data_IF_617024819234
#
_entry.id   IF_617024819234
#
_cell.length_a   1.000
_cell.length_b   1.000
_cell.length_c   1.000
_cell.angle_alpha   90.00
_cell.angle_beta   90.00
_cell.angle_gamma   90.00
#
_symmetry.space_group_name_H-M   'P 1'
#
loop_
_entity.id
_entity.type
_entity.pdbx_description
1 polymer ?
#
# COMPACT_ATOMS: atom_id res chain seq x y z
N UNK A 1 0.94 31.32 -30.31
CA UNK A 1 2.21 31.26 -31.27
C UNK A 1 2.08 30.09 -31.12
N UNK A 2 2.04 28.96 -32.02
CA UNK A 2 1.28 27.29 -31.58
C UNK A 2 2.91 27.01 -31.58
N UNK A 3 2.97 25.43 -30.80
CA UNK A 3 4.39 25.07 -30.16
C UNK A 3 3.93 23.92 -31.60
N UNK A 4 4.76 23.89 -32.57
CA UNK A 4 5.26 23.07 -33.52
C UNK A 4 6.15 22.11 -32.98
N UNK A 5 7.06 21.92 -32.39
CA UNK A 5 8.03 21.33 -32.22
C UNK A 5 7.90 20.14 -31.05
N UNK A 6 7.92 18.72 -31.40
CA UNK A 6 7.67 17.58 -30.98
C UNK A 6 8.30 17.75 -29.60
N UNK A 7 9.59 17.84 -28.48
CA UNK A 7 9.98 18.09 -27.51
C UNK A 7 9.09 19.41 -26.33
N UNK A 8 8.21 20.11 -27.16
CA UNK A 8 7.50 21.01 -26.48
C UNK A 8 5.99 20.65 -26.23
N UNK A 9 5.79 20.40 -27.24
CA UNK A 9 4.25 19.78 -27.30
C UNK A 9 4.36 18.61 -25.67
N UNK A 10 5.48 17.37 -25.84
CA UNK A 10 5.27 16.79 -25.03
C UNK A 10 5.77 17.09 -23.91
N UNK A 11 6.26 18.29 -23.32
CA UNK A 11 6.80 18.83 -22.04
C UNK A 11 5.33 19.33 -21.78
N UNK A 12 4.18 20.01 -22.73
CA UNK A 12 3.10 20.90 -22.28
C UNK A 12 2.04 19.72 -21.92
N UNK A 13 1.98 18.25 -22.46
CA UNK A 13 1.28 17.73 -22.48
C UNK A 13 1.59 16.97 -20.90
N UNK A 14 2.98 16.76 -20.57
CA UNK A 14 2.88 16.13 -19.06
C UNK A 14 2.88 17.20 -18.36
N UNK A 15 3.08 18.39 -18.43
CA UNK A 15 2.70 19.42 -17.35
C UNK A 15 1.03 19.55 -17.00
N UNK A 16 -0.13 19.18 -18.51
CA UNK A 16 -1.34 18.73 -18.22
C UNK A 16 -1.56 17.98 -17.41
N UNK A 17 -1.07 16.74 -17.87
CA UNK A 17 -1.35 15.27 -17.17
C UNK A 17 -1.48 15.41 -15.35
N UNK A 18 -0.16 16.06 -15.11
CA UNK A 18 0.20 16.23 -13.99
C UNK A 18 -0.93 17.68 -13.11
N UNK A 19 -0.99 18.81 -13.58
CA UNK A 19 -1.98 19.42 -13.48
C UNK A 19 -3.54 18.82 -13.32
N UNK A 20 -3.89 18.20 -14.05
CA UNK A 20 -5.61 17.19 -14.10
C UNK A 20 -5.24 16.72 -12.89
N UNK A 21 -4.32 15.67 -12.57
CA UNK A 21 -4.02 15.11 -11.52
C UNK A 21 -4.16 15.54 -9.85
N UNK A 22 -3.48 17.23 -10.23
CA UNK A 22 -3.07 18.06 -9.16
C UNK A 22 -4.88 18.59 -8.65
N UNK A 23 -5.80 18.02 -9.59
CA UNK A 23 -7.34 18.76 -9.17
C UNK A 23 -7.61 19.70 -9.94
N UNK A 24 -6.52 20.31 -10.73
CA UNK A 24 -6.63 21.60 -11.45
C UNK A 24 -6.94 22.10 -12.96
N UNK A 25 -7.81 23.02 -13.07
CA UNK A 25 -8.60 22.47 -14.33
C UNK A 25 -7.24 23.62 -15.58
N UNK A 26 -7.05 22.47 -16.91
CA UNK A 26 -6.06 22.64 -17.87
C UNK A 26 -6.46 23.30 -18.45
N UNK A 27 -5.32 24.52 -19.40
CA UNK A 27 -6.17 25.15 -19.95
C UNK A 27 -4.32 25.65 -21.43
N UNK A 28 -4.79 24.71 -22.42
CA UNK A 28 -3.60 25.05 -23.20
C UNK A 28 -3.80 26.01 -24.14
N UNK A 29 -2.36 26.60 -24.51
CA UNK A 29 -3.40 28.17 -25.14
C UNK A 29 -3.42 29.27 -24.60
N UNK A 30 -3.87 28.84 -23.48
CA UNK A 30 -4.91 29.82 -23.13
C UNK A 30 -4.67 31.66 -22.79
N UNK A 31 -5.60 32.26 -23.52
CA UNK A 31 -6.00 33.47 -23.58
C UNK A 31 -6.37 33.96 -21.83
N UNK A 32 -5.06 34.48 -21.06
CA UNK A 32 -5.43 34.85 -20.09
C UNK A 32 -5.74 36.43 -20.09
N UNK A 33 -6.91 36.83 -19.28
CA UNK A 33 -7.05 38.63 -19.42
C UNK A 33 -7.58 38.55 -20.96
N UNK A 34 -7.37 40.11 -21.05
CA UNK A 34 -7.80 40.34 -22.84
C UNK A 34 -6.20 40.38 -23.80
N UNK A 35 -4.68 39.92 -23.44
CA UNK A 35 -4.09 40.57 -23.77
C UNK A 35 -2.97 39.65 -23.68
N UNK A 36 -2.69 38.50 -22.78
CA UNK A 36 -1.72 37.58 -22.51
C UNK A 36 -2.03 36.41 -23.19
N UNK A 37 -1.37 35.74 -24.41
CA UNK A 37 -1.48 34.15 -24.57
C UNK A 37 -0.40 33.29 -24.07
N UNK A 38 -0.45 32.72 -22.87
CA UNK A 38 0.46 31.54 -22.40
C UNK A 38 0.05 30.10 -22.88
N UNK A 39 1.13 29.11 -23.06
CA UNK A 39 1.63 27.99 -23.70
C UNK A 39 0.35 27.12 -22.89
N UNK A 40 0.51 26.98 -21.24
CA UNK A 40 -0.60 26.53 -20.53
C UNK A 40 -0.60 27.31 -19.23
N UNK A 41 -1.74 27.07 -18.58
CA UNK A 41 -1.90 27.43 -17.24
C UNK A 41 -3.16 26.67 -16.40
N UNK A 42 -3.11 26.51 -15.44
CA UNK A 42 -3.92 25.73 -14.48
C UNK A 42 -4.98 26.59 -13.63
N UNK A 43 -6.07 26.57 -13.28
CA UNK A 43 -6.83 27.26 -12.90
C UNK A 43 -7.69 26.57 -11.55
N UNK A 44 -8.66 27.10 -10.93
CA UNK A 44 -8.93 26.36 -9.65
C UNK A 44 -10.05 25.43 -10.25
N UNK A 45 -10.97 25.99 -11.46
CA UNK A 45 -12.38 25.16 -11.69
C UNK A 45 -12.40 26.07 -13.27
N UNK A 46 -12.52 24.90 -14.02
CA UNK A 46 -13.60 25.71 -15.20
C UNK A 46 -14.31 26.64 -15.33
N UNK A 47 -14.68 27.31 -14.47
CA UNK A 47 -15.49 28.46 -14.41
C UNK A 47 -14.53 29.72 -14.07
N UNK A 48 -13.40 29.56 -13.36
CA UNK A 48 -12.34 30.25 -13.04
C UNK A 48 -11.24 31.00 -14.05
N UNK A 49 -11.44 31.94 -14.59
CA UNK A 49 -10.61 32.70 -15.96
C UNK A 49 -9.23 32.61 -15.37
N UNK A 50 -9.20 33.09 -13.88
CA UNK A 50 -7.37 33.72 -12.84
C UNK A 50 -6.66 32.42 -13.09
N UNK A 51 -5.49 32.16 -13.36
CA UNK A 51 -4.52 31.12 -13.52
C UNK A 51 -4.10 31.57 -11.91
N UNK A 52 -3.82 30.07 -11.46
CA UNK A 52 -2.94 29.19 -10.24
C UNK A 52 -1.48 29.35 -10.64
N UNK A 53 -1.78 28.57 -11.82
CA UNK A 53 -0.47 28.26 -12.54
C UNK A 53 -0.09 28.67 -13.82
N UNK A 54 0.86 29.23 -14.23
CA UNK A 54 1.28 29.58 -15.62
C UNK A 54 2.77 28.93 -16.42
N UNK A 55 2.96 28.26 -17.69
CA UNK A 55 3.41 27.14 -17.62
C UNK A 55 4.21 28.35 -19.40
N UNK A 56 5.47 28.76 -19.14
CA UNK A 56 5.76 29.10 -20.49
C UNK A 56 6.86 27.67 -21.25
N UNK A 57 6.82 27.57 -22.58
CA UNK A 57 7.97 26.40 -22.93
C UNK A 57 8.85 27.19 -23.76
N UNK A 58 9.78 27.18 -23.62
CA UNK A 58 11.17 28.27 -24.65
C UNK A 58 11.82 26.66 -25.20
N UNK A 59 11.93 26.71 -26.24
CA UNK A 59 12.52 25.54 -26.93
C UNK A 59 14.59 25.64 -26.31
N UNK A 60 14.71 27.40 -26.56
CA UNK A 60 16.36 28.06 -26.32
C UNK A 60 16.02 29.12 -25.57
N UNK A 61 16.85 29.33 -24.62
CA UNK A 61 16.71 31.09 -23.95
C UNK A 61 16.59 32.21 -25.06
N UNK A 62 16.27 32.79 -25.12
CA UNK A 62 15.63 34.21 -26.10
C UNK A 62 15.33 35.20 -25.51
N UNK A 63 15.52 36.35 -25.93
CA UNK A 63 15.22 38.03 -25.29
C UNK A 63 13.18 37.12 -25.29
N UNK A 64 12.78 36.47 -25.74
CA UNK A 64 11.66 35.75 -24.81
C UNK A 64 10.89 35.47 -23.66
N UNK A 65 12.03 35.03 -22.91
CA UNK A 65 11.73 34.99 -21.44
C UNK A 65 11.57 36.61 -20.62
N UNK A 66 12.44 37.67 -20.95
CA UNK A 66 11.54 38.74 -20.73
C UNK A 66 10.65 39.26 -21.09
N UNK A 67 9.70 39.01 -22.04
CA UNK A 67 9.02 39.66 -22.86
C UNK A 67 7.62 38.73 -22.53
N UNK A 68 7.75 37.37 -22.37
CA UNK A 68 6.76 36.44 -21.98
C UNK A 68 6.69 36.49 -20.15
N UNK A 69 7.59 37.36 -19.70
CA UNK A 69 7.23 37.47 -17.95
C UNK A 69 6.71 38.93 -18.07
N UNK A 70 6.99 39.54 -18.77
CA UNK A 70 6.61 41.38 -19.18
C UNK A 70 5.12 41.52 -19.17
N UNK A 71 4.78 40.53 -20.69
CA UNK A 71 3.25 40.32 -20.81
C UNK A 71 2.49 40.20 -19.83
N UNK A 72 2.95 39.27 -18.71
CA UNK A 72 1.78 38.72 -17.56
C UNK A 72 2.32 39.44 -16.45
N UNK A 73 3.30 40.00 -16.28
CA UNK A 73 3.50 41.11 -14.93
C UNK A 73 3.50 42.42 -14.95
N UNK A 74 3.14 42.76 -16.25
CA UNK A 74 3.05 44.42 -16.72
C UNK A 74 1.89 44.81 -17.17
N UNK A 75 0.79 44.51 -17.42
CA UNK A 75 -0.33 44.37 -17.86
C UNK A 75 -1.27 44.68 -16.12
N UNK A 76 -2.34 46.16 -16.96
CA UNK A 76 -2.70 46.26 -15.19
C UNK A 76 -3.46 45.17 -14.45
N UNK A 77 -3.50 45.43 -13.27
CA UNK A 77 -4.38 44.35 -12.31
C UNK A 77 -6.35 44.15 -12.82
N UNK A 78 -6.85 45.21 -13.61
CA UNK A 78 -7.95 45.55 -14.24
C UNK A 78 -8.20 44.26 -15.40
N UNK A 79 -6.98 44.15 -15.96
CA UNK A 79 -6.96 43.97 -17.46
C UNK A 79 -6.35 42.33 -17.49
N UNK A 80 -5.32 41.82 -16.05
CA UNK A 80 -5.22 40.66 -16.23
C UNK A 80 -5.04 40.35 -14.68
N UNK A 81 -5.54 39.11 -14.04
CA UNK A 81 -5.28 39.38 -12.42
C UNK A 81 -4.14 38.34 -12.49
N UNK A 82 -2.82 38.15 -12.01
CA UNK A 82 -1.94 37.64 -11.74
C UNK A 82 -1.53 36.76 -11.45
N UNK A 83 -0.54 35.59 -11.75
CA UNK A 83 -0.82 34.48 -11.19
C UNK A 83 -0.27 34.15 -9.83
N UNK A 84 -0.43 33.05 -9.55
CA UNK A 84 0.14 32.69 -8.17
C UNK A 84 2.12 32.75 -8.47
N UNK A 85 1.44 31.68 -9.58
CA UNK A 85 3.08 31.05 -10.09
C UNK A 85 3.40 30.72 -11.52
N UNK A 86 4.17 31.30 -11.50
CA UNK A 86 4.98 31.38 -13.44
C UNK A 86 6.39 30.89 -13.39
N UNK A 87 6.28 29.96 -13.92
CA UNK A 87 6.75 28.36 -14.40
C UNK A 87 7.71 29.02 -16.16
N UNK A 88 8.73 29.39 -16.25
CA UNK A 88 9.34 29.15 -17.20
C UNK A 88 10.48 28.31 -17.83
N UNK A 89 9.87 27.07 -18.68
CA UNK A 89 11.14 26.18 -18.94
C UNK A 89 11.81 26.57 -19.95
N UNK A 90 12.77 25.60 -19.81
CA UNK A 90 13.75 25.96 -21.34
C UNK A 90 14.73 24.78 -21.71
N UNK A 91 14.07 23.96 -22.89
CA UNK A 91 14.34 22.91 -23.62
C UNK A 91 16.04 22.66 -23.60
N UNK A 92 16.72 23.77 -23.94
CA UNK A 92 17.82 23.67 -24.46
C UNK A 92 18.88 25.07 -24.31
N UNK A 93 20.53 25.17 -24.05
CA UNK A 93 21.14 25.97 -23.93
C UNK A 93 22.34 25.88 -23.08
N UNK A 94 22.93 26.84 -22.84
CA UNK A 94 24.64 26.46 -21.71
C UNK A 94 24.13 26.85 -20.14
N UNK A 95 25.19 26.27 -19.94
CA UNK A 95 24.85 26.56 -17.88
C UNK A 95 24.84 27.94 -17.73
N UNK A 96 26.18 28.77 -18.50
CA UNK A 96 26.11 30.53 -18.10
C UNK A 96 25.41 31.35 -19.08
N UNK A 97 23.57 31.04 -18.44
CA UNK A 97 22.92 32.05 -19.80
C UNK A 97 22.67 33.49 -18.92
N UNK A 98 23.38 34.48 -19.54
CA UNK A 98 22.89 35.91 -18.90
C UNK A 98 21.66 36.40 -19.08
N UNK A 99 20.63 35.57 -19.66
CA UNK A 99 19.47 36.51 -20.23
C UNK A 99 18.42 35.54 -19.31
N UNK A 100 19.07 34.46 -18.90
CA UNK A 100 17.99 33.34 -17.62
C UNK A 100 18.58 34.27 -15.99
N UNK A 101 19.65 34.98 -15.66
CA UNK A 101 20.00 35.21 -14.18
C UNK A 101 19.49 36.68 -15.00
N UNK A 102 19.65 37.38 -15.80
CA UNK A 102 18.55 38.71 -15.74
C UNK A 102 17.04 38.78 -15.63
N UNK A 103 16.25 37.79 -16.28
CA UNK A 103 15.05 37.25 -16.13
C UNK A 103 14.56 37.35 -14.85
N UNK A 104 15.83 35.86 -13.99
CA UNK A 104 15.44 35.48 -12.85
C UNK A 104 15.57 36.65 -11.78
N UNK A 105 16.68 37.73 -12.10
CA UNK A 105 16.63 38.86 -10.88
C UNK A 105 15.16 40.00 -11.46
N UNK A 106 14.86 40.06 -12.18
CA UNK A 106 13.40 41.18 -13.18
C UNK A 106 12.34 40.38 -12.15
N UNK A 107 12.37 39.24 -12.32
CA UNK A 107 10.88 38.66 -11.93
C UNK A 107 11.42 37.82 -11.41
N UNK A 108 12.24 37.22 -10.73
CA UNK A 108 11.90 36.14 -9.17
C UNK A 108 11.33 36.49 -8.16
N UNK A 109 11.00 37.80 -7.90
CA UNK A 109 10.20 38.15 -6.67
C UNK A 109 8.79 37.89 -6.69
N UNK A 110 8.38 37.90 -7.62
CA UNK A 110 6.82 37.60 -7.93
C UNK A 110 6.58 36.24 -8.34
N UNK A 111 7.33 35.24 -7.62
CA UNK A 111 6.89 33.58 -7.77
C UNK A 111 7.43 33.11 -9.03
N UNK A 112 8.36 33.43 -10.29
CA UNK A 112 8.48 33.87 -11.38
C UNK A 112 9.90 32.71 -11.25
N UNK A 113 10.29 31.21 -11.57
CA UNK A 113 11.13 30.41 -11.61
C UNK A 113 11.55 30.19 -12.99
N UNK A 114 12.65 29.84 -13.57
CA UNK A 114 12.97 29.12 -14.90
C UNK A 114 13.65 27.92 -14.24
N UNK A 115 13.02 26.91 -15.38
CA UNK A 115 13.84 25.66 -15.48
C UNK A 115 14.37 25.56 -16.63
N UNK A 116 15.33 24.54 -16.10
CA UNK A 116 15.64 24.34 -17.71
C UNK A 116 15.97 22.73 -17.67
N UNK A 117 15.28 22.35 -18.67
CA UNK A 117 15.16 20.86 -19.38
C UNK A 117 15.82 20.08 -19.89
N UNK A 118 17.48 20.22 -20.15
CA UNK A 118 18.22 19.64 -20.79
C UNK A 118 18.16 18.68 -21.26
N UNK A 119 17.99 18.36 -22.72
CA UNK A 119 17.68 16.70 -23.65
C UNK A 119 18.21 15.51 -22.14
N UNK A 120 17.10 14.70 -22.12
CA UNK A 120 17.50 13.37 -21.10
C UNK A 120 17.37 13.74 -19.73
N UNK A 121 17.92 14.82 -19.04
CA UNK A 121 17.59 15.08 -17.53
C UNK A 121 16.44 14.96 -17.50
N UNK A 122 15.68 14.47 -15.95
CA UNK A 122 14.56 14.23 -15.25
C UNK A 122 14.37 15.54 -14.67
N UNK A 123 12.86 15.51 -14.99
CA UNK A 123 12.81 17.16 -13.95
C UNK A 123 11.84 17.21 -12.23
N UNK A 124 13.10 16.54 -11.70
CA UNK A 124 12.41 15.85 -10.51
C UNK A 124 12.06 17.61 -9.46
N UNK A 125 13.50 18.31 -9.94
CA UNK A 125 13.06 19.93 -9.19
C UNK A 125 11.92 20.66 -9.63
N UNK A 126 11.34 20.19 -10.49
CA UNK A 126 10.41 20.72 -11.07
C UNK A 126 9.16 20.26 -10.75
N UNK A 127 8.80 18.85 -10.93
CA UNK A 127 8.20 18.19 -9.81
C UNK A 127 7.83 18.77 -8.49
N UNK A 128 9.13 18.59 -7.66
CA UNK A 128 8.86 18.55 -6.50
C UNK A 128 8.48 20.67 -5.87
N UNK A 129 8.47 21.11 -6.67
CA UNK A 129 8.66 22.64 -6.33
C UNK A 129 6.87 22.96 -6.84
N UNK A 130 6.57 22.11 -7.73
CA UNK A 130 5.19 22.70 -8.40
C UNK A 130 4.64 21.53 -7.27
N UNK A 131 4.43 20.72 -6.64
CA UNK A 131 3.83 19.87 -5.09
C UNK A 131 4.13 21.13 -4.25
N UNK A 132 5.33 21.66 -3.69
CA UNK A 132 5.27 22.66 -2.66
C UNK A 132 4.52 24.15 -2.99
N UNK A 133 4.47 24.46 -4.23
CA UNK A 133 3.36 25.58 -4.56
C UNK A 133 1.84 25.22 -4.56
N UNK A 134 1.50 24.15 -4.60
CA UNK A 134 0.42 23.24 -4.79
C UNK A 134 0.03 22.99 -3.33
N UNK A 135 0.75 22.71 -2.35
CA UNK A 135 1.15 23.01 -1.33
C UNK A 135 -0.05 24.20 -0.29
N UNK A 136 0.30 25.34 -1.04
CA UNK A 136 0.13 26.67 -0.63
C UNK A 136 -1.46 27.11 -0.93
N UNK A 137 -1.80 26.08 -1.71
CA UNK A 137 -3.25 26.11 -2.66
C UNK A 137 -4.18 25.31 -1.80
N UNK A 138 -3.72 24.16 -2.03
CA UNK A 138 -4.39 22.60 -1.37
C UNK A 138 -4.09 22.51 -0.39
N UNK A 139 -4.80 21.86 0.24
CA UNK A 139 -4.06 20.53 1.34
C UNK A 139 -4.36 19.19 1.17
N UNK A 140 -4.90 19.16 -0.03
CA UNK A 140 -5.60 17.63 -0.67
C UNK A 140 -4.86 17.17 -1.59
N UNK A 141 -4.00 16.00 -1.57
CA UNK A 141 -3.53 15.36 -3.07
C UNK A 141 -3.99 14.06 -2.86
N UNK A 142 -4.33 13.85 -4.08
CA UNK A 142 -4.82 12.36 -4.90
C UNK A 142 -3.14 12.00 -5.10
N UNK A 143 -2.77 10.86 -4.24
CA UNK A 143 -0.98 10.21 -4.14
C UNK A 143 -1.40 9.04 -5.64
N UNK A 144 -2.12 8.51 -5.95
CA UNK A 144 -2.21 7.62 -6.95
C UNK A 144 -1.86 8.30 -8.22
N UNK A 145 -3.27 8.87 -8.57
CA UNK A 145 -3.18 9.68 -9.75
C UNK A 145 -1.71 10.82 -10.20
N UNK A 146 -1.50 11.57 -8.99
CA UNK A 146 -0.27 12.40 -9.04
C UNK A 146 1.00 11.22 -9.33
N UNK A 147 0.93 9.95 -8.63
CA UNK A 147 1.99 9.04 -8.96
C UNK A 147 1.91 8.91 -10.41
N UNK A 148 0.86 8.20 -11.21
CA UNK A 148 0.58 7.94 -12.44
C UNK A 148 0.97 8.77 -13.44
N UNK A 149 0.47 10.68 -13.08
CA UNK A 149 0.62 10.97 -13.87
C UNK A 149 2.17 11.34 -13.82
N UNK A 150 3.49 11.41 -13.03
CA UNK A 150 5.00 11.74 -13.04
C UNK A 150 5.32 10.18 -13.57
N UNK A 151 4.81 9.06 -13.69
CA UNK A 151 5.57 7.44 -14.16
C UNK A 151 6.08 7.92 -15.72
N UNK A 152 4.71 8.75 -16.39
CA UNK A 152 5.15 9.10 -17.57
C UNK A 152 6.43 9.61 -18.42
N UNK A 153 6.97 9.32 -19.49
CA UNK A 153 8.73 9.37 -19.46
C UNK A 153 8.84 10.77 -19.63
N UNK A 154 9.91 11.23 -19.11
CA UNK A 154 10.51 12.68 -19.24
C UNK A 154 10.29 13.37 -17.69
N UNK A 155 9.48 12.71 -16.80
CA UNK A 155 9.41 13.31 -15.03
C UNK A 155 11.02 12.29 -14.68
N UNK A 156 11.26 11.24 -15.18
CA UNK A 156 12.29 10.93 -14.28
C UNK A 156 12.08 9.05 -13.64
N UNK A 157 10.79 8.84 -13.87
CA UNK A 157 10.37 8.15 -13.97
C UNK A 157 10.23 7.23 -11.86
N UNK A 158 10.38 6.56 -11.33
CA UNK A 158 9.63 5.76 -10.31
C UNK A 158 10.58 6.48 -8.94
N UNK A 159 11.80 7.54 -9.56
CA UNK A 159 12.84 8.23 -8.67
C UNK A 159 12.05 9.28 -8.01
N UNK A 160 11.57 10.03 -9.24
CA UNK A 160 10.61 10.97 -9.04
C UNK A 160 9.35 10.66 -8.65
N UNK A 161 9.17 10.31 -8.84
CA UNK A 161 7.50 9.77 -7.76
C UNK A 161 8.08 9.30 -6.08
N UNK A 162 8.79 8.62 -5.74
CA UNK A 162 9.29 8.49 -4.56
C UNK A 162 9.77 10.01 -3.63
N UNK A 163 10.27 10.49 -4.51
CA UNK A 163 10.90 11.85 -4.03
C UNK A 163 9.72 12.86 -3.83
N UNK A 164 8.41 12.77 -4.66
CA UNK A 164 7.10 13.55 -4.60
C UNK A 164 6.47 12.95 -3.66
N UNK A 165 6.51 11.79 -3.46
CA UNK A 165 5.41 11.29 -2.46
C UNK A 165 6.33 11.46 -0.77
N UNK A 166 7.63 11.35 -0.57
CA UNK A 166 8.24 11.71 0.47
C UNK A 166 7.63 12.74 0.94
N UNK A 167 8.21 14.07 -0.32
CA UNK A 167 7.83 15.44 0.02
C UNK A 167 6.35 15.77 0.35
N UNK A 168 5.58 14.64 0.14
CA UNK A 168 3.84 15.15 0.28
C UNK A 168 3.73 14.99 1.60
N UNK A 169 4.55 13.84 2.23
CA UNK A 169 4.13 13.33 3.89
C UNK A 169 5.18 14.75 4.17
N UNK A 170 6.52 14.94 4.47
CA UNK A 170 7.03 16.10 4.66
C UNK A 170 6.29 17.09 4.74
N UNK A 171 5.16 17.49 3.58
CA UNK A 171 4.54 19.06 3.63
C UNK A 171 3.01 18.52 4.09
N UNK A 172 3.10 17.41 4.83
CA UNK A 172 1.86 17.03 5.61
C UNK A 172 0.50 17.29 4.70
N UNK A 173 0.35 16.81 3.07
CA UNK A 173 -1.30 16.76 2.46
C UNK A 173 -2.22 15.91 3.15
N UNK A 174 -3.16 15.88 3.24
CA UNK A 174 -4.28 15.37 3.50
C UNK A 174 -4.42 14.71 2.16
N UNK A 175 -4.11 13.37 3.00
CA UNK A 175 -4.28 11.53 1.85
C UNK A 175 -4.35 10.59 2.53
N UNK A 176 -4.71 8.95 2.15
CA UNK A 176 -5.13 8.15 2.28
C UNK A 176 -3.66 7.65 2.08
N UNK A 177 -2.80 7.71 2.81
CA UNK A 177 -1.35 7.45 2.34
C UNK A 177 -1.42 6.11 2.90
N UNK A 178 -1.83 5.32 3.80
CA UNK A 178 -2.07 3.61 3.75
C UNK A 178 -2.85 2.97 2.79
N UNK A 179 -3.64 3.30 2.42
CA UNK A 179 -4.79 2.91 1.02
C UNK A 179 -4.03 3.11 -0.11
N UNK A 180 -3.31 4.53 -0.36
CA UNK A 180 -2.78 4.73 -2.24
C UNK A 180 -1.83 3.90 -1.92
N UNK A 181 -0.87 4.03 -0.69
CA UNK A 181 0.62 3.12 -0.88
C UNK A 181 0.26 1.58 -1.17
N UNK A 182 -0.46 1.21 -0.19
CA UNK A 182 -1.14 -0.39 -0.59
C UNK A 182 -1.79 -0.67 -2.11
N UNK A 183 -2.03 0.22 -2.82
CA UNK A 183 -3.04 0.73 -4.04
C UNK A 183 -1.48 0.34 -4.93
N UNK A 184 -0.34 1.08 -4.68
CA UNK A 184 0.87 1.61 -5.42
C UNK A 184 1.72 0.04 -5.86
N UNK A 185 1.92 -0.69 -4.21
CA UNK A 185 2.13 -1.41 -3.68
C UNK A 185 1.99 -2.61 -4.80
N UNK A 186 0.69 -2.39 -4.51
CA UNK A 186 -0.08 -4.38 -5.45
C UNK A 186 -0.08 -4.04 -6.70
N UNK A 187 0.45 -2.75 -7.31
CA UNK A 187 0.80 -2.60 -9.09
C UNK A 187 2.04 -2.86 -9.10
N UNK A 188 2.70 -1.99 -8.55
CA UNK A 188 4.63 -2.22 -8.45
C UNK A 188 4.87 -2.61 -7.44
N UNK A 189 5.37 -3.77 -7.24
CA UNK A 189 6.41 -4.23 -5.77
C UNK A 189 7.44 -3.18 -5.33
N UNK A 190 7.87 -2.32 -6.15
CA UNK A 190 9.12 -1.23 -5.77
C UNK A 190 8.26 -0.56 -5.12
N UNK A 191 6.93 -0.05 -4.51
CA UNK A 191 6.31 0.84 -3.25
C UNK A 191 6.27 0.40 -2.40
N UNK A 192 6.32 -1.18 -1.94
CA UNK A 192 6.51 -1.72 -0.82
C UNK A 192 7.05 -1.06 0.67
N UNK A 193 8.28 -0.52 -0.09
CA UNK A 193 9.24 0.13 0.85
C UNK A 193 8.66 1.79 1.49
N UNK A 194 7.70 2.10 0.64
CA UNK A 194 6.81 3.05 1.18
C UNK A 194 5.94 3.12 2.36
N UNK A 195 5.22 1.82 1.92
CA UNK A 195 4.35 1.02 2.49
C UNK A 195 4.78 0.80 3.85
N UNK A 196 6.04 0.46 4.04
CA UNK A 196 6.22 -0.20 5.01
C UNK A 196 7.06 1.23 6.25
N UNK A 197 7.43 1.79 5.31
CA UNK A 197 8.08 2.87 5.77
C UNK A 197 6.99 4.09 6.66
N UNK A 198 6.03 3.64 5.76
CA UNK A 198 4.77 4.68 6.46
C UNK A 198 3.81 4.22 7.87
N UNK A 199 4.21 2.67 7.37
CA UNK A 199 3.59 1.83 8.88
C UNK A 199 4.33 2.09 9.72
N UNK A 200 5.57 2.58 10.20
CA UNK A 200 6.84 2.18 11.12
C UNK A 200 6.83 3.88 11.14
N UNK A 201 6.39 4.85 10.98
CA UNK A 201 6.44 6.24 11.28
C UNK A 201 5.23 6.49 12.46
N UNK A 202 4.22 5.69 11.88
CA UNK A 202 2.90 5.99 12.74
C UNK A 202 2.59 5.32 13.81
N UNK A 203 3.68 3.64 13.94
CA UNK A 203 4.04 3.29 15.20
C UNK A 203 4.88 3.65 16.07
N UNK A 204 5.59 4.44 15.48
CA UNK A 204 6.41 4.98 16.31
C UNK A 204 6.40 6.65 16.98
N UNK A 205 5.03 7.33 16.57
CA UNK A 205 4.59 8.27 17.06
C UNK A 205 4.79 8.41 18.68
N UNK A 206 5.18 9.59 19.34
CA UNK A 206 4.80 10.05 20.41
C UNK A 206 3.49 9.80 20.95
N UNK A 207 2.34 10.32 20.14
CA UNK A 207 1.12 10.35 21.16
C UNK A 207 0.58 8.94 20.75
N UNK A 208 1.13 7.70 19.92
CA UNK A 208 0.60 6.49 20.03
C UNK A 208 0.71 5.84 21.34
N UNK A 209 1.86 6.37 22.28
CA UNK A 209 2.27 6.21 23.11
C UNK A 209 1.88 6.77 24.36
N UNK A 210 1.24 8.10 24.12
CA UNK A 210 0.37 9.15 25.61
C UNK A 210 -0.67 8.47 26.16
N UNK A 211 -1.00 8.83 27.23
CA UNK A 211 -2.81 8.61 27.98
C UNK A 211 -3.33 9.14 27.29
N UNK A 212 -2.83 10.88 26.16
CA UNK A 212 -4.37 11.23 25.55
C UNK A 212 -4.75 10.29 24.13
N UNK A 213 -3.55 9.72 23.63
CA UNK A 213 -3.37 8.89 22.57
C UNK A 213 -4.37 7.70 23.00
N UNK A 214 -4.64 7.13 24.07
CA UNK A 214 -5.57 6.25 24.33
C UNK A 214 -6.71 6.38 24.62
N UNK A 215 -7.16 7.55 24.87
CA UNK A 215 -8.62 8.26 24.60
C UNK A 215 -9.03 8.66 23.35
N UNK A 216 -7.96 9.18 22.48
CA UNK A 216 -8.14 9.02 21.13
C UNK A 216 -8.16 7.53 20.57
N UNK A 217 -9.08 6.67 20.73
CA UNK A 217 -9.05 5.24 20.39
C UNK A 217 -9.79 5.38 18.93
N UNK A 218 -9.93 6.57 18.30
CA UNK A 218 -10.02 6.72 16.92
C UNK A 218 -9.33 8.03 16.10
N UNK A 219 -8.10 7.72 15.84
CA UNK A 219 -7.76 9.06 15.43
C UNK A 219 -7.23 8.34 13.73
N UNK A 220 -8.09 7.87 13.35
CA UNK A 220 -7.41 7.43 11.67
C UNK A 220 -8.75 7.47 10.37
N UNK A 221 -9.70 8.56 10.68
CA UNK A 221 -10.77 9.02 9.59
C UNK A 221 -9.78 9.08 7.87
N UNK A 222 -8.58 9.70 8.11
CA UNK A 222 -7.41 9.90 7.22
C UNK A 222 -6.51 8.97 6.92
N UNK A 223 -6.03 8.74 7.12
CA UNK A 223 -5.11 7.53 6.88
C UNK A 223 -5.04 6.23 6.84
N UNK A 224 -6.27 5.59 7.44
CA UNK A 224 -6.99 3.99 7.02
C UNK A 224 -6.80 3.78 5.70
N UNK A 225 -7.49 2.43 5.79
CA UNK A 225 -7.38 1.51 4.84
C UNK A 225 -8.49 1.86 3.97
N UNK A 226 -9.57 2.57 4.16
CA UNK A 226 -10.51 3.14 3.61
C UNK A 226 -11.99 2.07 3.97
N UNK A 227 -12.21 1.91 5.02
CA UNK A 227 -13.35 1.07 5.45
C UNK A 227 -12.81 -0.39 5.07
N UNK A 228 -11.86 -0.63 5.01
CA UNK A 228 -11.01 -2.35 5.12
C UNK A 228 -10.78 -3.33 5.99
N UNK A 229 -10.31 -4.15 6.07
CA UNK A 229 -10.23 -4.96 7.51
C UNK A 229 -9.06 -4.60 8.24
N UNK A 230 -7.82 -3.72 7.41
CA UNK A 230 -6.72 -2.98 7.82
C UNK A 230 -6.84 -1.86 9.16
N UNK A 231 -8.28 -1.41 8.74
CA UNK A 231 -8.86 -0.38 9.86
C UNK A 231 -9.40 -0.86 11.23
N UNK A 232 -9.75 -2.10 11.61
CA UNK A 232 -9.71 -3.18 12.14
C UNK A 232 -8.46 -3.60 13.20
N UNK A 233 -7.78 -4.60 11.92
CA UNK A 233 -6.86 -5.58 12.60
C UNK A 233 -5.61 -5.58 12.00
N UNK A 234 -4.89 -4.65 11.29
CA UNK A 234 -3.67 -4.49 10.40
C UNK A 234 -2.50 -5.15 11.01
N UNK A 235 -2.20 -4.84 11.80
CA UNK A 235 -1.04 -5.22 12.57
C UNK A 235 -0.46 -6.48 12.68
N UNK A 236 -0.91 -7.42 12.33
CA UNK A 236 -0.30 -8.88 11.69
C UNK A 236 0.23 -8.89 10.53
N UNK A 237 -0.28 -8.38 9.53
CA UNK A 237 -0.50 -8.21 8.36
C UNK A 237 0.75 -6.85 7.73
N UNK A 238 0.18 -5.58 8.72
CA UNK A 238 1.34 -4.62 8.66
C UNK A 238 2.72 -5.22 8.89
N UNK A 239 3.12 -5.91 10.22
CA UNK A 239 4.37 -6.63 10.85
C UNK A 239 4.85 -7.36 9.45
N UNK A 240 4.26 -8.48 9.04
CA UNK A 240 4.66 -8.78 8.07
C UNK A 240 5.15 -8.44 6.86
N UNK A 241 4.65 -7.24 6.41
CA UNK A 241 4.86 -6.64 5.24
C UNK A 241 6.25 -5.87 5.76
N UNK A 242 6.72 -5.56 6.72
CA UNK A 242 7.54 -4.69 7.26
C UNK A 242 9.06 -5.74 7.26
N UNK A 243 8.58 -6.79 7.61
CA UNK A 243 9.91 -7.88 7.45
C UNK A 243 9.99 -8.43 6.26
N UNK A 244 9.02 -8.45 5.32
CA UNK A 244 8.76 -8.38 3.56
C UNK A 244 9.91 -7.56 2.77
N UNK A 245 9.56 -6.06 3.76
CA UNK A 245 9.95 -5.19 3.03
C UNK A 245 11.58 -4.95 3.26
N UNK A 246 12.00 -5.43 4.53
CA UNK A 246 12.93 -5.45 5.08
C UNK A 246 13.85 -4.10 5.93
N UNK A 247 12.29 -3.73 6.35
CA UNK A 247 12.29 -2.62 6.52
C UNK A 247 12.40 -3.09 8.35
N UNK A 248 12.20 -4.00 8.81
CA UNK A 248 12.12 -5.10 10.25
C UNK A 248 12.66 -6.43 9.86
N UNK A 249 13.95 -6.18 10.50
CA UNK A 249 14.72 -8.02 10.51
C UNK A 249 13.68 -8.86 10.76
N UNK A 250 13.99 -9.84 10.02
CA UNK A 250 13.40 -11.29 10.68
C UNK A 250 13.66 -11.75 12.10
N UNK A 251 15.06 -10.96 12.89
CA UNK A 251 15.02 -11.66 14.13
C UNK A 251 14.38 -11.21 15.54
N UNK A 252 13.87 -9.76 14.76
CA UNK A 252 13.04 -8.82 15.31
C UNK A 252 11.58 -8.82 15.38
N UNK A 253 10.96 -9.98 14.40
CA UNK A 253 9.79 -10.21 13.98
C UNK A 253 8.76 -10.65 15.17
N UNK A 254 9.54 -11.73 15.76
CA UNK A 254 8.59 -12.04 16.79
C UNK A 254 8.34 -10.86 17.90
N UNK A 255 9.36 -10.35 18.23
CA UNK A 255 9.19 -9.33 19.40
C UNK A 255 8.25 -8.34 18.69
N UNK A 256 8.67 -7.67 17.71
CA UNK A 256 7.04 -6.89 16.90
C UNK A 256 6.11 -7.41 16.77
N UNK A 257 5.75 -8.51 16.69
CA UNK A 257 4.51 -9.71 16.59
C UNK A 257 3.78 -9.28 17.74
N UNK A 258 4.82 -9.46 18.78
CA UNK A 258 3.99 -9.81 20.43
C UNK A 258 3.91 -8.61 20.81
N UNK A 259 4.61 -7.43 20.67
CA UNK A 259 4.61 -5.81 20.82
C UNK A 259 3.56 -5.67 20.53
N UNK A 260 3.30 -5.44 19.21
CA UNK A 260 1.68 -5.00 18.76
C UNK A 260 0.43 -6.08 19.21
N UNK A 261 0.71 -7.39 19.55
CA UNK A 261 -0.08 -7.79 19.69
C UNK A 261 -0.70 -7.77 21.55
N UNK A 262 0.41 -7.34 22.59
CA UNK A 262 -0.07 -6.89 23.59
C UNK A 262 -0.30 -5.24 23.77
N UNK A 263 -0.12 -4.74 22.94
CA UNK A 263 -0.30 -3.06 23.29
C UNK A 263 -1.56 -2.42 23.20
N UNK A 264 -2.61 -3.37 23.33
CA UNK A 264 -3.71 -2.94 23.63
C UNK A 264 -4.08 -2.10 25.13
N UNK A 265 -4.67 -1.10 25.03
CA UNK A 265 -4.34 -0.81 26.24
C UNK A 265 -5.38 -1.50 27.41
N UNK A 266 -6.13 -2.08 27.15
CA UNK A 266 -7.12 -2.76 28.06
C UNK A 266 -6.33 -3.88 28.88
N UNK A 267 -4.85 -4.45 28.13
CA UNK A 267 -4.13 -5.68 29.09
C UNK A 267 -4.56 -6.84 28.52
N UNK A 268 -5.18 -6.89 27.23
CA UNK A 268 -5.82 -8.28 26.64
C UNK A 268 -4.91 -8.60 25.77
N UNK A 269 -4.58 -9.67 24.79
CA UNK A 269 -4.20 -9.87 23.51
C UNK A 269 -5.11 -8.89 22.73
N UNK A 270 -4.52 -8.47 21.35
CA UNK A 270 -5.91 -8.51 20.01
C UNK A 270 -6.32 -9.43 19.40
N UNK A 271 -5.51 -10.63 19.31
CA UNK A 271 -6.07 -11.77 19.08
C UNK A 271 -6.16 -12.95 20.13
N UNK A 272 -7.03 -13.57 20.98
CA UNK A 272 -7.02 -14.43 21.86
C UNK A 272 -8.11 -15.46 21.85
N UNK A 273 -7.80 -16.37 21.98
CA UNK A 273 -9.43 -17.21 22.55
C UNK A 273 -9.75 -16.84 23.91
N UNK A 274 -9.78 -15.43 23.86
CA UNK A 274 -11.02 -14.40 25.16
C UNK A 274 -12.25 -14.57 24.40
N UNK A 275 -13.24 -15.76 24.59
CA UNK A 275 -14.40 -15.82 23.94
C UNK A 275 -15.37 -15.07 25.08
N UNK A 276 -16.53 -14.40 24.51
CA UNK A 276 -17.97 -14.02 25.32
C UNK A 276 -17.44 -12.43 25.02
N UNK A 277 -16.52 -11.84 24.87
CA UNK A 277 -16.03 -10.21 24.55
C UNK A 277 -17.64 -9.96 23.98
N UNK A 278 -17.38 -10.13 22.76
CA UNK A 278 -18.46 -9.99 21.86
C UNK A 278 -18.33 -11.06 21.14
N UNK A 279 -19.76 -11.07 19.87
CA UNK A 279 -20.25 -11.35 18.93
C UNK A 279 -19.16 -11.67 17.74
N UNK A 280 -18.82 -10.33 17.75
CA UNK A 280 -18.07 -9.63 16.41
C UNK A 280 -16.49 -10.06 16.65
N UNK A 281 -16.07 -10.22 17.78
CA UNK A 281 -14.79 -10.63 17.79
C UNK A 281 -14.46 -12.12 18.03
N UNK A 282 -15.36 -12.86 18.82
CA UNK A 282 -15.62 -14.93 18.50
C UNK A 282 -15.57 -15.04 16.94
N UNK A 283 -16.44 -14.47 16.11
CA UNK A 283 -16.51 -14.67 14.90
C UNK A 283 -15.29 -14.32 13.95
N UNK A 284 -14.49 -13.22 14.40
CA UNK A 284 -13.84 -13.09 14.03
C UNK A 284 -12.01 -13.90 14.51
N UNK A 285 -12.13 -14.27 16.03
CA UNK A 285 -11.18 -14.77 16.10
C UNK A 285 -10.86 -16.72 15.51
N UNK A 286 -12.61 -17.02 15.20
CA UNK A 286 -13.28 -18.59 14.92
C UNK A 286 -12.99 -18.41 13.81
N UNK A 287 -13.72 -17.43 13.21
CA UNK A 287 -13.60 -17.74 11.45
C UNK A 287 -12.57 -16.72 10.67
N UNK A 288 -11.95 -16.16 10.95
CA UNK A 288 -11.15 -14.82 10.24
C UNK A 288 -9.65 -14.29 10.10
N UNK A 289 -9.09 -15.05 11.94
CA UNK A 289 -7.63 -14.80 12.00
C UNK A 289 -7.01 -15.69 11.45
N UNK A 290 -7.67 -16.96 11.66
CA UNK A 290 -6.65 -18.29 10.59
C UNK A 290 -6.03 -17.89 9.44
N UNK A 291 -7.20 -17.29 8.73
CA UNK A 291 -7.47 -16.01 7.07
C UNK A 291 -5.86 -15.19 6.99
N UNK A 292 -5.97 -14.95 8.40
CA UNK A 292 -4.39 -13.43 8.46
C UNK A 292 -3.05 -14.55 8.48
N UNK A 293 -3.56 -15.19 9.69
CA UNK A 293 -2.24 -15.96 9.65
C UNK A 293 -1.49 -17.02 8.83
N UNK A 294 -2.92 -17.50 7.73
CA UNK A 294 -2.32 -18.38 6.80
C UNK A 294 -2.09 -17.69 5.44
N UNK A 295 -2.27 -15.61 5.43
CA UNK A 295 -1.71 -14.83 4.31
C UNK A 295 -0.37 -14.25 4.98
N UNK A 296 -0.47 -14.01 6.19
CA UNK A 296 1.29 -13.56 6.71
C UNK A 296 1.96 -14.73 6.74
N UNK A 297 1.65 -16.47 7.34
CA UNK A 297 2.74 -17.14 6.99
C UNK A 297 3.19 -17.23 5.34
N UNK A 298 1.98 -17.65 4.61
CA UNK A 298 2.32 -16.78 3.09
C UNK A 298 3.53 -16.41 2.64
N UNK A 299 3.53 -15.04 3.17
CA UNK A 299 4.62 -13.46 2.99
C UNK A 299 5.71 -13.97 3.69
N UNK A 300 5.85 -14.32 4.72
CA UNK A 300 7.20 -14.82 5.27
C UNK A 300 7.85 -15.96 5.55
N UNK A 301 7.91 -16.67 4.26
CA UNK A 301 8.29 -17.85 4.22
C UNK A 301 9.96 -17.88 3.83
N UNK A 302 10.30 -16.76 3.74
CA UNK A 302 11.72 -16.56 3.64
C UNK A 302 12.52 -15.81 4.77
N UNK A 303 11.26 -15.88 6.03
CA UNK A 303 11.62 -15.29 6.82
C UNK A 303 11.59 -15.96 8.21
N UNK A 304 12.82 -17.33 8.76
CA UNK A 304 12.14 -18.18 9.29
C UNK A 304 12.00 -17.81 11.05
N UNK A 305 12.06 -16.69 11.78
CA UNK A 305 12.01 -16.97 12.95
C UNK A 305 10.54 -16.40 13.07
N UNK A 306 10.48 -15.54 12.12
CA UNK A 306 8.76 -14.53 12.09
C UNK A 306 7.70 -15.50 11.48
N UNK A 307 7.97 -16.62 10.41
CA UNK A 307 7.21 -17.55 10.04
C UNK A 307 6.81 -18.43 11.29
N UNK A 308 7.85 -19.12 12.19
CA UNK A 308 7.39 -20.15 13.04
C UNK A 308 7.09 -19.54 13.89
N UNK A 309 7.44 -17.75 14.75
CA UNK A 309 6.26 -17.27 15.70
C UNK A 309 4.95 -17.44 15.27
N UNK A 310 4.03 -16.87 13.45
CA UNK A 310 2.90 -17.56 13.23
C UNK A 310 2.35 -18.33 13.37
N UNK A 311 3.02 -19.15 13.02
CA UNK A 311 2.65 -20.99 13.45
C UNK A 311 2.25 -20.98 14.81
N UNK A 312 3.22 -20.65 15.65
CA UNK A 312 3.37 -20.81 16.86
C UNK A 312 2.01 -20.04 17.82
N UNK A 313 1.68 -18.83 17.53
CA UNK A 313 0.84 -18.07 17.69
C UNK A 313 -0.38 -18.58 17.34
N UNK A 314 -0.50 -19.17 16.17
CA UNK A 314 -2.04 -19.50 15.45
C UNK A 314 -2.05 -21.07 16.48
N UNK A 315 -1.34 -21.57 16.57
CA UNK A 315 -1.32 -23.03 17.77
C UNK A 315 -1.90 -22.72 19.25
N UNK A 316 -1.01 -21.76 19.66
CA UNK A 316 -1.69 -21.06 21.11
C UNK A 316 -3.11 -20.51 20.69
N UNK A 317 -3.11 -20.45 19.68
CA UNK A 317 -5.08 -19.77 19.68
C UNK A 317 -5.59 -21.14 19.73
N UNK A 318 -5.63 -21.89 18.59
CA UNK A 318 -6.43 -22.96 18.88
C UNK A 318 -6.15 -23.84 19.95
N UNK A 319 -5.31 -23.87 20.44
CA UNK A 319 -5.12 -24.89 22.40
C UNK A 319 -5.94 -23.97 23.01
N UNK A 320 -5.94 -22.86 23.09
CA UNK A 320 -7.07 -22.10 23.74
C UNK A 320 -8.10 -21.88 23.58
N UNK A 321 -8.88 -22.25 22.74
CA UNK A 321 -10.09 -23.11 21.78
C UNK A 321 -10.50 -23.93 22.18
N UNK A 322 -9.34 -24.97 22.47
CA UNK A 322 -9.86 -25.97 22.99
C UNK A 322 -9.79 -25.81 24.89
N UNK A 323 -9.34 -24.89 25.37
CA UNK A 323 -8.77 -24.79 26.55
C UNK A 323 -10.66 -24.33 27.16
N UNK A 324 -11.14 -23.28 26.15
CA UNK A 324 -12.23 -22.83 26.23
C UNK A 324 -13.61 -23.81 26.42
N UNK A 325 -13.78 -24.93 25.50
CA UNK A 325 -14.30 -25.86 25.55
C UNK A 325 -15.45 -25.62 24.18
N UNK A 326 -14.64 -25.45 23.71
CA UNK A 326 -15.21 -24.66 21.91
C UNK A 326 -15.26 -26.17 21.01
N UNK A 327 -16.17 -26.16 20.80
CA UNK A 327 -17.01 -27.46 19.78
C UNK A 327 -15.84 -27.73 18.66
N UNK A 328 -15.37 -29.44 18.74
CA UNK A 328 -14.60 -29.25 17.63
C UNK A 328 -14.65 -29.26 16.32
N UNK A 329 -16.10 -28.80 15.58
CA UNK A 329 -16.66 -28.58 14.14
C UNK A 329 -15.71 -26.89 14.09
N UNK A 330 -16.18 -25.88 15.67
CA UNK A 330 -15.95 -24.61 15.21
C UNK A 330 -14.45 -24.43 15.01
N UNK A 331 -13.48 -25.41 15.42
CA UNK A 331 -12.12 -25.39 15.35
C UNK A 331 -11.59 -25.45 14.24
N UNK A 332 -12.24 -26.19 13.39
CA UNK A 332 -11.76 -26.45 12.26
C UNK A 332 -11.27 -25.99 11.02
N UNK A 333 -11.60 -24.32 11.39
CA UNK A 333 -10.61 -23.23 10.43
C UNK A 333 -9.37 -23.14 10.80
N UNK A 334 -9.19 -22.79 12.64
CA UNK A 334 -8.01 -22.96 12.77
C UNK A 334 -6.95 -24.16 12.48
N UNK A 335 -7.73 -25.71 12.96
CA UNK A 335 -6.81 -26.46 12.16
C UNK A 335 -6.35 -26.75 10.77
N UNK A 336 -7.23 -26.45 10.12
CA UNK A 336 -7.39 -26.39 8.34
C UNK A 336 -6.26 -25.81 8.08
N UNK A 337 -6.06 -24.39 8.48
CA UNK A 337 -5.04 -23.45 7.58
C UNK A 337 -3.68 -23.68 8.27
N UNK A 338 -4.06 -23.71 9.79
CA UNK A 338 -2.70 -24.47 10.54
C UNK A 338 -1.64 -25.52 9.81
N UNK A 339 -2.71 -26.52 9.39
CA UNK A 339 -2.58 -28.05 8.44
C UNK A 339 -1.95 -27.56 7.28
N UNK A 340 -2.16 -26.55 6.25
CA UNK A 340 -1.89 -26.02 5.39
C UNK A 340 -0.32 -25.48 5.36
N UNK A 341 -0.45 -24.45 5.89
CA UNK A 341 0.59 -24.09 6.42
C UNK A 341 1.72 -24.72 7.07
N UNK A 342 1.59 -25.72 7.52
CA UNK A 342 2.74 -26.37 8.27
C UNK A 342 2.99 -27.54 7.32
N UNK A 343 2.32 -28.22 6.57
CA UNK A 343 2.40 -28.92 5.21
C UNK A 343 3.20 -27.83 4.21
N UNK A 344 2.59 -26.54 4.02
CA UNK A 344 3.61 -25.73 2.78
C UNK A 344 4.91 -25.45 3.80
N UNK A 345 5.60 -25.56 4.66
CA UNK A 345 6.72 -25.25 5.44
C UNK A 345 7.33 -25.72 5.39
N UNK A 346 9.05 -25.81 4.58
CA UNK A 346 9.82 -26.17 4.71
C UNK A 346 10.66 -27.56 5.64
N UNK A 347 10.44 -28.25 5.76
CA UNK A 347 11.08 -29.17 6.86
C UNK A 347 12.52 -29.79 6.87
N UNK A 348 13.41 -28.98 5.93
CA UNK A 348 15.02 -29.05 5.90
C UNK A 348 15.14 -28.21 6.95
N UNK A 349 16.36 -28.81 8.22
CA UNK A 349 16.73 -28.46 8.95
C UNK A 349 17.63 -27.26 8.39
N UNK A 350 17.59 -26.36 8.71
CA UNK A 350 18.35 -25.00 7.70
C UNK A 350 19.17 -24.84 9.17
N UNK A 351 20.31 -24.89 9.62
CA UNK A 351 21.29 -25.37 10.54
C UNK A 351 21.89 -23.50 10.98
N UNK A 352 21.26 -22.57 9.98
CA UNK A 352 20.82 -20.92 10.31
C UNK A 352 19.79 -20.87 11.42
N UNK A 353 18.51 -21.75 11.20
CA UNK A 353 17.25 -21.32 11.78
C UNK A 353 17.34 -22.06 12.94
N UNK A 354 17.73 -23.18 13.09
CA UNK A 354 17.44 -23.88 14.36
C UNK A 354 16.44 -24.84 14.63
N UNK A 355 15.83 -25.06 13.46
CA UNK A 355 14.16 -25.11 14.12
C UNK A 355 14.18 -26.83 14.43
N UNK A 356 13.50 -27.00 14.96
CA UNK A 356 13.32 -28.55 15.55
C UNK A 356 11.56 -28.97 14.75
N UNK A 357 12.52 -29.92 13.65
CA UNK A 357 11.71 -30.32 12.89
C UNK A 357 10.51 -31.39 13.76
N UNK A 358 10.84 -32.03 14.95
CA UNK A 358 10.07 -32.81 16.13
C UNK A 358 8.57 -31.85 16.74
N UNK A 359 8.61 -30.62 16.21
CA UNK A 359 8.14 -29.72 17.06
C UNK A 359 6.85 -29.33 15.84
N UNK A 360 7.28 -29.06 14.50
CA UNK A 360 6.05 -29.07 13.25
C UNK A 360 6.05 -30.53 13.07
N UNK A 361 6.49 -31.85 13.57
CA UNK A 361 5.74 -32.99 13.36
C UNK A 361 4.80 -33.25 14.04
N UNK A 362 4.89 -33.15 15.85
CA UNK A 362 4.42 -33.05 16.61
C UNK A 362 3.43 -31.97 16.69
N UNK A 363 3.19 -31.20 16.00
CA UNK A 363 1.45 -29.89 15.90
C UNK A 363 0.64 -31.01 14.67
N UNK A 364 1.18 -31.28 13.85
CA UNK A 364 0.57 -31.74 12.81
C UNK A 364 -0.10 -32.89 13.18
N UNK A 365 0.75 -33.79 14.02
CA UNK A 365 -0.15 -35.12 14.68
C UNK A 365 -1.27 -34.46 15.37
N UNK A 366 -1.02 -33.84 16.30
CA UNK A 366 -1.98 -33.24 16.89
C UNK A 366 -3.51 -32.94 16.50
N UNK A 367 -2.89 -31.73 15.24
CA UNK A 367 -4.27 -31.62 14.24
C UNK A 367 -4.85 -32.47 14.21
N UNK A 368 -4.67 -33.61 13.64
CA UNK A 368 -4.78 -35.33 13.49
C UNK A 368 -5.56 -35.43 14.42
N UNK A 369 -5.27 -35.79 15.40
CA UNK A 369 -5.68 -35.94 16.79
C UNK A 369 -7.44 -35.09 17.06
N UNK A 370 -7.40 -33.36 16.65
CA UNK A 370 -8.39 -32.64 17.06
C UNK A 370 -9.45 -33.23 15.86
N UNK A 371 -8.79 -33.64 14.64
CA UNK A 371 -10.12 -33.78 13.33
C UNK A 371 -10.47 -35.26 13.74
N UNK A 372 -10.19 -36.56 14.66
CA UNK A 372 -10.15 -37.58 14.62
C UNK A 372 -11.75 -37.22 15.94
N UNK A 373 -11.15 -36.41 17.08
CA UNK A 373 -12.32 -35.89 18.13
C UNK A 373 -13.37 -35.53 17.43
N UNK A 374 -13.48 -34.54 16.48
CA UNK A 374 -14.52 -33.84 15.54
C UNK A 374 -15.37 -35.02 14.87
N UNK A 375 -14.71 -35.89 14.82
CA UNK A 375 -15.79 -37.08 13.94
C UNK A 375 -15.31 -37.39 12.48
N UNK A 376 -13.73 -36.19 12.16
CA UNK A 376 -13.69 -36.61 10.60
C UNK A 376 -13.62 -34.91 10.12
N UNK A 377 -13.00 -34.80 8.83
CA UNK A 377 -13.41 -33.71 8.38
C UNK A 377 -14.09 -33.80 6.93
N UNK A 378 -15.03 -32.76 6.51
CA UNK A 378 -15.21 -32.80 4.89
C UNK A 378 -14.75 -32.79 3.80
N UNK A 379 -14.46 -33.98 3.34
CA UNK A 379 -13.63 -33.56 1.94
C UNK A 379 -12.99 -32.71 1.74
N UNK A 380 -13.97 -32.06 1.20
CA UNK A 380 -14.01 -30.16 0.30
C UNK A 380 -13.06 -29.66 0.70
N UNK A 381 -13.15 -29.50 2.28
CA UNK A 381 -12.63 -28.90 2.95
C UNK A 381 -10.66 -29.21 2.88
N UNK A 382 -10.29 -30.19 2.48
CA UNK A 382 -9.13 -30.36 2.29
C UNK A 382 -8.39 -29.52 1.49
N UNK A 383 -8.94 -28.90 0.70
CA UNK A 383 -8.54 -27.73 -0.73
C UNK A 383 -9.60 -26.86 -0.86
N UNK A 384 -10.67 -26.40 -0.30
CA UNK A 384 -11.24 -25.31 -0.19
C UNK A 384 -11.92 -25.12 1.60
N UNK A 385 -10.49 -24.46 2.40
CA UNK A 385 -10.71 -24.48 3.50
C UNK A 385 -12.08 -23.27 4.38
N UNK A 386 -12.70 -23.74 5.40
CA UNK A 386 -13.67 -22.98 5.43
C UNK A 386 -13.31 -21.10 5.05
N UNK A 387 -14.14 -20.73 4.74
CA UNK A 387 -14.62 -19.31 4.34
C UNK A 387 -15.02 -18.68 5.82
N UNK A 388 -14.59 -17.00 5.62
CA UNK A 388 -15.07 -16.56 7.24
C UNK A 388 -16.45 -17.04 7.75
N UNK A 389 -16.82 -17.09 8.90
CA UNK A 389 -18.02 -17.11 9.09
C UNK A 389 -18.59 -16.91 10.32
N UNK A 390 -19.37 -15.86 11.11
CA UNK A 390 -19.56 -15.85 12.57
C UNK A 390 -20.88 -17.14 12.97
N UNK A 391 -20.52 -18.07 13.61
CA UNK A 391 -20.71 -18.71 14.43
C UNK A 391 -21.78 -18.57 15.31
N UNK A 392 -22.10 -17.17 15.35
CA UNK A 392 -23.43 -16.57 16.38
C UNK A 392 -24.53 -16.41 15.20
N UNK A 393 -23.94 -16.22 14.09
CA UNK A 393 -25.20 -15.93 12.84
C UNK A 393 -25.25 -17.17 12.08
N UNK A 394 -24.41 -17.89 11.72
CA UNK A 394 -24.20 -18.52 10.42
C UNK A 394 -23.96 -20.37 11.29
N UNK A 395 -24.57 -21.00 10.41
CA UNK A 395 -24.32 -22.29 10.91
C UNK A 395 -23.48 -22.85 9.63
N UNK A 396 -22.26 -22.61 9.49
CA UNK A 396 -21.59 -23.14 7.91
C UNK A 396 -21.72 -24.53 7.64
N UNK A 397 -22.46 -24.48 6.01
CA UNK A 397 -22.77 -25.77 5.32
C UNK A 397 -22.15 -27.19 5.67
N UNK A 398 -21.06 -26.94 5.65
CA UNK A 398 -19.82 -28.07 5.56
C UNK A 398 -20.02 -28.41 7.23
N UNK A 399 -20.61 -27.68 8.44
CA UNK A 399 -20.83 -28.65 9.70
C UNK A 399 -21.22 -29.97 10.21
N UNK A 400 -22.68 -29.79 8.63
CA UNK A 400 -23.56 -31.05 8.46
C UNK A 400 -23.12 -32.04 7.47
N UNK A 401 -22.35 -31.95 6.94
CA UNK A 401 -21.60 -33.26 5.99
C UNK A 401 -21.67 -34.17 6.98
N UNK A 402 -21.93 -35.61 6.50
CA UNK A 402 -21.68 -36.96 6.66
C UNK A 402 -20.53 -37.44 5.97
N UNK A 403 -20.06 -36.87 4.85
CA UNK A 403 -18.98 -37.91 4.57
C UNK A 403 -17.89 -37.04 5.03
N UNK A 404 -17.25 -37.70 5.81
CA UNK A 404 -15.78 -37.12 6.58
C UNK A 404 -14.75 -38.06 6.44
N UNK A 405 -13.13 -37.47 6.19
CA UNK A 405 -12.35 -37.76 6.05
C UNK A 405 -11.24 -37.74 7.37
N UNK A 406 -10.32 -38.65 7.35
CA UNK A 406 -9.24 -38.18 8.01
C UNK A 406 -8.25 -37.18 7.82
N UNK A 407 -7.69 -36.03 8.77
CA UNK A 407 -6.33 -35.54 8.02
C UNK A 407 -5.25 -36.03 7.69
N UNK A 408 -5.03 -36.10 6.25
CA UNK A 408 -4.28 -37.27 5.57
C UNK A 408 -2.38 -36.67 6.07
N UNK A 409 -1.35 -37.14 5.75
CA UNK A 409 -0.31 -36.98 6.40
C UNK A 409 0.14 -35.61 5.41
N UNK A 410 1.45 -34.95 5.93
CA UNK A 410 1.75 -33.86 5.73
C UNK A 410 2.11 -33.74 4.24
N UNK A 411 2.58 -35.08 4.27
CA UNK A 411 3.39 -35.09 2.80
C UNK A 411 2.46 -35.14 2.03
N UNK A 412 1.47 -35.99 2.06
CA UNK A 412 -0.18 -36.30 0.89
C UNK A 412 -1.37 -34.85 1.14
N UNK A 413 -0.68 -33.88 2.43
CA UNK A 413 -1.71 -32.50 2.11
C UNK A 413 -0.90 -32.18 0.99
N UNK A 414 0.47 -31.63 1.63
CA UNK A 414 1.46 -30.73 0.38
C UNK A 414 1.40 -31.50 -0.80
N UNK A 415 1.57 -33.30 -1.25
CA UNK A 415 1.46 -33.15 -2.97
C UNK A 415 -0.09 -32.87 -3.11
N UNK A 416 -1.16 -32.65 -2.23
CA UNK A 416 -2.55 -32.48 -3.33
C UNK A 416 -2.77 -30.43 -3.09
N UNK A 417 -2.03 -29.77 -1.95
CA UNK A 417 -1.65 -28.70 -2.03
C UNK A 417 -0.42 -27.83 -3.45
N UNK A 418 0.30 -28.91 -3.59
CA UNK A 418 1.29 -28.88 -4.78
C UNK A 418 0.13 -28.73 -6.28
N UNK A 419 -1.01 -29.47 -6.18
CA UNK A 419 -1.25 -29.89 -7.50
C UNK A 419 -2.36 -29.18 -8.13
N UNK A 420 -2.78 -27.98 -6.89
CA UNK A 420 -4.02 -26.75 -6.79
C UNK A 420 -2.83 -25.62 -7.75
N UNK A 421 -1.76 -25.72 -7.34
CA UNK A 421 -0.61 -24.54 -8.38
C UNK A 421 -1.19 -24.84 -9.76
N UNK A 422 -1.30 -26.08 -10.47
CA UNK A 422 -1.25 -26.35 -11.50
C UNK A 422 0.51 -26.30 -12.13
N UNK A 423 0.19 -26.78 -13.67
CA UNK A 423 2.12 -26.97 -13.80
C UNK A 423 1.90 -25.58 -14.26
N UNK A 424 1.44 -23.89 -14.52
CA UNK A 424 2.09 -22.79 -14.78
C UNK A 424 0.86 -22.11 -13.65
N UNK A 425 1.52 -21.09 -12.66
CA UNK A 425 0.42 -20.29 -12.11
C UNK A 425 -0.18 -19.48 -13.50
N UNK A 426 -1.03 -19.11 -13.63
CA UNK A 426 -2.12 -18.06 -14.46
C UNK A 426 -1.14 -16.79 -14.36
N UNK A 427 -0.50 -16.54 -15.24
CA UNK A 427 -0.26 -14.60 -15.18
C UNK A 427 -1.31 -14.12 -14.89
N UNK A 428 -1.54 -13.79 -13.40
CA UNK A 428 -2.95 -13.18 -12.79
C UNK A 428 -3.17 -13.77 -11.70
N UNK A 429 -2.39 -14.52 -11.17
CA UNK A 429 -2.71 -14.77 -9.37
C UNK A 429 -1.70 -13.41 -8.55
N UNK A 430 -2.49 -12.85 -7.75
CA UNK A 430 -1.92 -12.30 -6.56
C UNK A 430 -0.85 -12.78 -6.21
N UNK A 431 0.29 -12.10 -5.89
CA UNK A 431 2.06 -12.28 -5.18
C UNK A 431 1.17 -12.78 -3.76
N UNK A 432 1.69 -12.96 -2.97
CA UNK A 432 1.84 -13.05 -1.04
C UNK A 432 1.44 -11.51 -1.06
N UNK A 433 2.51 -10.27 -1.42
CA UNK A 433 2.39 -9.07 -0.50
C UNK A 433 1.22 -8.53 -1.21
N UNK A 434 0.82 -8.59 -2.73
CA UNK A 434 -0.29 -8.10 -3.20
C UNK A 434 -1.69 -8.88 -2.22
N UNK A 435 -1.73 -10.16 -2.24
CA UNK A 435 -2.78 -10.86 -1.58
C UNK A 435 -2.83 -10.06 0.29
N UNK A 436 -1.75 -9.53 1.24
CA UNK A 436 -1.82 -9.31 2.06
C UNK A 436 -2.27 -7.52 2.40
N UNK A 437 -1.72 -7.02 1.42
CA UNK A 437 -2.03 -5.23 0.93
C UNK A 437 -3.86 -5.39 0.89
N UNK A 438 -4.31 -6.24 0.05
CA UNK A 438 -5.42 -6.28 -0.36
C UNK A 438 -6.59 -6.53 0.75
N UNK A 439 -5.89 -7.13 1.35
CA UNK A 439 -6.79 -7.76 2.06
C UNK A 439 -6.50 -6.71 3.59
N UNK A 440 -5.98 -5.67 3.59
CA UNK A 440 -5.84 -4.35 4.29
C UNK A 440 -7.06 -3.65 3.79
N UNK A 441 -7.22 -3.79 2.73
CA UNK A 441 -7.62 -2.48 1.99
C UNK A 441 -9.39 -2.98 1.43
N UNK A 442 -9.30 -3.97 1.20
CA UNK A 442 -10.66 -4.78 0.97
C UNK A 442 -11.38 -6.04 1.41
N UNK A 443 -12.51 -6.62 0.87
CA UNK A 443 -12.93 -8.03 1.79
C UNK A 443 -12.52 -8.82 0.32
N UNK A 444 -11.76 -8.88 -0.66
CA UNK A 444 -12.10 -9.98 -2.01
C UNK A 444 -11.40 -11.30 -1.39
N UNK A 445 -10.16 -11.31 -0.69
CA UNK A 445 -9.31 -11.91 -0.46
C UNK A 445 -10.25 -13.26 0.51
N UNK A 446 -11.56 -12.57 0.96
CA UNK A 446 -12.47 -13.98 2.26
C UNK A 446 -13.38 -13.74 1.74
N UNK A 447 -13.79 -13.60 0.12
CA UNK A 447 -14.96 -14.15 -0.53
C UNK A 447 -14.61 -15.57 -0.86
N UNK A 448 -13.43 -15.68 -0.91
CA UNK A 448 -12.73 -17.46 -1.73
C UNK A 448 -11.20 -17.32 -1.38
N UNK A 449 -10.80 -17.53 0.21
CA UNK A 449 -9.43 -17.86 0.46
C UNK A 449 -8.73 -18.88 0.14
N UNK A 450 -9.56 -19.86 -0.11
CA UNK A 450 -9.09 -21.15 -0.44
C UNK A 450 -7.95 -21.18 -1.90
N UNK A 451 -8.92 -20.44 -2.35
CA UNK A 451 -8.33 -20.15 -4.05
C UNK A 451 -7.09 -18.83 -4.15
N UNK A 452 -7.37 -18.54 -3.11
CA UNK A 452 -6.48 -16.93 -3.28
C UNK A 452 -5.15 -17.69 -2.27
N UNK A 453 -5.37 -17.98 -1.36
CA UNK A 453 -3.98 -18.13 -0.34
C UNK A 453 -3.84 -19.49 -0.39
N UNK A 454 -4.01 -20.86 -0.92
CA UNK A 454 -3.89 -22.18 -0.61
C UNK A 454 -2.59 -22.14 -2.11
N UNK A 455 -2.56 -21.21 -3.14
CA UNK A 455 -1.94 -21.50 -4.21
C UNK A 455 -0.67 -20.39 -3.31
N UNK A 456 -0.63 -19.45 -2.95
CA UNK A 456 0.22 -18.75 -2.27
C UNK A 456 1.42 -19.61 -1.14
N UNK A 457 0.72 -20.55 -0.61
CA UNK A 457 1.44 -21.05 0.66
C UNK A 457 1.63 -22.41 -0.13
N UNK A 458 1.69 -22.80 -1.26
CA UNK A 458 2.24 -23.73 -1.98
C UNK A 458 2.87 -23.22 -3.23
N UNK A 459 3.41 -21.81 -3.36
CA UNK A 459 4.21 -21.66 -4.18
C UNK A 459 5.72 -21.79 -3.75
N UNK A 460 6.69 -22.08 -4.16
CA UNK A 460 8.12 -21.81 -3.93
C UNK A 460 8.85 -20.51 -3.71
N UNK A 461 9.20 -20.03 -2.84
CA UNK A 461 9.54 -19.06 -2.32
C UNK A 461 10.37 -18.37 -3.18
N UNK A 462 9.42 -17.45 -4.24
CA UNK A 462 10.33 -16.24 -5.58
C UNK A 462 11.43 -15.54 -5.05
N UNK A 463 12.37 -15.75 -5.74
CA UNK A 463 13.92 -15.15 -6.03
C UNK A 463 13.42 -13.69 -5.30
#
# INVERSE_FOLDING_TARGET
MRHTRVGGLEVIHRLGQLGAALGYEVREEHRVGRSAAVDLSWTAAASNDAPLFVFEVESTPSTGLANNALKVYGSPLEELVKPLFFFHLVLSGGQDNERIRNAQRLFGQHNYRIYRLTDGTPAPDLALDILRQHRRVSRNLDLWSTATALMEPGWGGLATVFAVLELAEQLRFESAYLCDYARLSMEDPAYVGLFARRVRTLSERPEANGPEGREASNPRPRDGYGGGPGDYISGLLETGIRIYAGDLADEDGPAAFETWMTSCGFGQRMIEPSFGLSRDYDGYVIGTAPIHYALTAALLKRHPRSHEWVIRDLANLLEGEFDRGLRPRFRLPAVLWLAHILAASPTEHDVATQRDPTFFDGLYARLGEHVREGGGLPAKLLLDPPRPFNPSEDVPEWIDEEEVVSLPSREALRAKGLALRGPTVPSGHPTAIQACLSSLISYEVYADPGAVILPLLYAEAAD
#
